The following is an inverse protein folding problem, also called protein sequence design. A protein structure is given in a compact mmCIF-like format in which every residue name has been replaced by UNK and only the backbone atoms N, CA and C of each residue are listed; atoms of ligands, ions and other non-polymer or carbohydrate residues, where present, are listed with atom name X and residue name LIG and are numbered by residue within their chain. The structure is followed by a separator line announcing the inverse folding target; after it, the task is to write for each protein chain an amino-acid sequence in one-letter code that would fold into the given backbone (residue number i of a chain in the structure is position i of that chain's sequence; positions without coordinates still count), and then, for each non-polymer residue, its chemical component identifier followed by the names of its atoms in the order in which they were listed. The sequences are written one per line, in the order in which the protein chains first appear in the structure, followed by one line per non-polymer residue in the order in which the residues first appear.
data_IF_533707690014
#
_entry.id   IF_533707690014
#
_cell.length_a   1.000
_cell.length_b   1.000
_cell.length_c   1.000
_cell.angle_alpha   90.00
_cell.angle_beta   90.00
_cell.angle_gamma   90.00
#
_symmetry.space_group_name_H-M   'P 1'
#
loop_
_entity.id
_entity.type
_entity.pdbx_description
1 polymer ?
#
# COMPACT_ATOMS: atom_id res chain seq x y z
N UNK A 1 -20.11 8.33 -9.82
CA UNK A 1 -21.47 9.01 -9.44
C UNK A 1 -21.33 10.54 -8.79
N UNK A 2 -21.05 10.46 -7.57
CA UNK A 2 -20.92 11.64 -6.80
C UNK A 2 -19.94 12.57 -7.14
N UNK A 3 -18.49 12.30 -7.37
CA UNK A 3 -17.62 13.15 -8.52
C UNK A 3 -18.20 13.82 -9.76
N UNK A 4 -18.54 12.59 -10.24
CA UNK A 4 -18.86 13.31 -11.83
C UNK A 4 -19.93 13.78 -11.69
N UNK A 5 -21.09 13.98 -10.98
CA UNK A 5 -22.16 14.72 -11.04
C UNK A 5 -21.88 15.89 -10.83
N UNK A 6 -20.82 16.86 -9.78
CA UNK A 6 -20.50 17.67 -10.01
C UNK A 6 -19.68 18.72 -10.98
N UNK A 7 -18.49 17.57 -11.83
CA UNK A 7 -17.91 17.85 -12.81
C UNK A 7 -18.98 17.99 -14.35
N UNK A 8 -19.92 17.48 -14.14
CA UNK A 8 -20.98 17.90 -15.20
C UNK A 8 -21.56 19.09 -15.14
N UNK A 9 -21.67 20.03 -14.11
CA UNK A 9 -21.83 21.12 -13.98
C UNK A 9 -20.93 22.32 -13.22
N UNK A 10 -20.20 21.80 -13.71
CA UNK A 10 -18.49 22.74 -13.68
C UNK A 10 -18.41 23.09 -12.16
N UNK A 11 -18.87 22.62 -10.93
CA UNK A 11 -19.14 23.07 -9.72
C UNK A 11 -18.19 22.42 -8.84
N UNK A 12 -17.12 23.69 -8.24
CA UNK A 12 -15.78 23.39 -7.56
C UNK A 12 -16.13 22.99 -6.63
N UNK A 13 -17.60 23.24 -6.03
CA UNK A 13 -17.46 23.06 -4.23
C UNK A 13 -17.01 21.68 -3.56
N UNK A 14 -17.08 20.71 -4.40
CA UNK A 14 -16.88 19.20 -3.89
C UNK A 14 -15.05 19.17 -3.66
N UNK A 15 -14.66 19.83 -5.05
CA UNK A 15 -13.00 19.74 -4.94
C UNK A 15 -12.39 20.52 -4.02
N UNK A 16 -13.05 22.64 -3.55
CA UNK A 16 -12.79 23.02 -2.71
C UNK A 16 -12.97 22.51 -1.20
N UNK A 17 -14.04 21.60 -1.04
CA UNK A 17 -14.27 20.53 0.53
C UNK A 17 -13.06 19.86 0.84
N UNK A 18 -12.39 18.79 -0.39
CA UNK A 18 -11.85 17.86 -0.18
C UNK A 18 -10.10 18.73 -0.10
N UNK A 19 -10.34 20.15 -0.46
CA UNK A 19 -8.89 20.55 -0.19
C UNK A 19 -8.34 21.20 0.89
N UNK A 20 -10.21 21.97 1.53
CA UNK A 20 -10.02 22.48 2.72
C UNK A 20 -9.95 21.02 3.56
N UNK A 21 -10.52 19.99 3.79
CA UNK A 21 -10.26 18.82 4.75
C UNK A 21 -8.90 18.13 4.58
N UNK A 22 -8.77 18.06 3.79
CA UNK A 22 -6.98 17.99 3.70
C UNK A 22 -5.93 18.67 4.38
N UNK A 23 -6.02 19.98 3.84
CA UNK A 23 -5.52 21.26 5.06
C UNK A 23 -5.71 21.24 6.32
N UNK A 24 -6.94 20.81 6.56
CA UNK A 24 -7.15 20.71 8.14
C UNK A 24 -6.43 19.56 8.68
N UNK A 25 -6.66 18.75 8.16
CA UNK A 25 -5.98 16.92 8.34
C UNK A 25 -4.58 17.22 8.23
N UNK A 26 -4.02 17.79 7.66
CA UNK A 26 -2.46 17.67 7.46
C UNK A 26 -1.71 18.85 8.70
N UNK A 27 -2.79 19.68 8.73
CA UNK A 27 -2.51 21.11 10.29
C UNK A 27 -2.13 20.41 11.60
N UNK A 28 -2.58 19.04 11.95
CA UNK A 28 -2.41 18.23 13.11
C UNK A 28 -1.38 17.20 12.85
N UNK A 29 0.16 17.59 13.66
CA UNK A 29 0.63 16.60 13.30
C UNK A 29 0.20 15.40 14.20
N UNK A 30 1.09 14.40 13.35
CA UNK A 30 1.07 13.02 13.30
C UNK A 30 0.59 12.36 14.56
N UNK A 31 1.69 12.50 15.62
CA UNK A 31 2.14 12.55 16.74
C UNK A 31 0.35 12.61 17.85
N UNK A 32 -0.72 13.80 17.43
CA UNK A 32 -1.21 13.98 17.77
C UNK A 32 -2.66 13.64 17.59
N UNK A 33 -2.59 12.96 16.08
CA UNK A 33 -3.16 12.52 14.97
C UNK A 33 -3.41 11.16 16.10
N UNK A 34 -2.35 10.28 16.08
CA UNK A 34 -2.32 9.24 16.71
C UNK A 34 -2.62 8.61 18.03
N UNK A 35 -2.12 9.88 18.92
CA UNK A 35 -2.67 10.09 20.20
C UNK A 35 -4.35 9.67 20.55
N UNK A 36 -4.79 10.21 19.75
CA UNK A 36 -6.08 10.40 19.52
C UNK A 36 -7.40 9.03 19.10
N UNK A 37 -7.60 8.16 19.35
CA UNK A 37 -7.48 6.48 18.57
C UNK A 37 -9.28 6.85 17.52
N UNK A 38 -10.04 8.20 18.16
CA UNK A 38 -11.24 8.44 17.34
C UNK A 38 -11.10 9.48 15.99
N UNK A 39 -9.99 10.09 16.59
CA UNK A 39 -9.81 10.70 15.55
C UNK A 39 -8.57 10.04 14.30
N UNK A 40 -7.94 9.22 14.82
CA UNK A 40 -6.60 8.29 14.15
C UNK A 40 -7.81 8.00 12.96
N UNK A 41 -9.22 7.23 13.32
CA UNK A 41 -9.67 6.49 12.57
C UNK A 41 -10.24 7.06 11.45
N UNK A 42 -10.80 8.60 12.51
CA UNK A 42 -11.37 9.46 11.05
C UNK A 42 -10.37 9.94 10.07
N UNK A 43 -9.60 10.09 10.39
CA UNK A 43 -7.81 10.77 9.56
C UNK A 43 -7.90 9.75 8.51
N UNK A 44 -7.32 8.63 9.05
CA UNK A 44 -6.93 7.50 8.44
C UNK A 44 -7.99 6.52 7.06
N UNK A 45 -9.75 6.73 7.66
CA UNK A 45 -10.59 6.79 6.56
C UNK A 45 -10.41 7.97 5.94
N UNK A 46 -10.30 9.17 6.09
CA UNK A 46 -10.46 10.51 4.86
C UNK A 46 -9.45 9.70 3.47
N UNK A 47 -7.85 9.20 4.23
CA UNK A 47 -7.12 9.37 4.03
C UNK A 47 -7.61 7.95 2.72
N UNK A 48 -7.74 6.52 2.95
CA UNK A 48 -8.09 5.85 2.43
C UNK A 48 -9.09 6.44 0.81
N UNK A 49 -10.33 7.14 2.08
CA UNK A 49 -11.68 7.28 0.66
C UNK A 49 -10.86 8.30 -0.47
N UNK A 50 -9.80 9.16 -0.11
CA UNK A 50 -9.42 9.71 -1.05
C UNK A 50 -8.87 9.38 -2.10
N UNK A 51 -7.57 8.37 -1.78
CA UNK A 51 -6.97 7.13 -2.62
C UNK A 51 -8.02 6.26 -3.30
N UNK A 52 -8.85 5.95 -2.85
CA UNK A 52 -9.82 5.28 -3.51
C UNK A 52 -10.06 6.16 -4.43
N UNK A 53 -11.16 7.21 -4.35
CA UNK A 53 -12.11 7.89 -4.93
C UNK A 53 -11.40 9.24 -5.43
N UNK A 54 -10.81 9.75 -4.75
CA UNK A 54 -9.99 11.44 -5.49
C UNK A 54 -8.76 11.36 -5.80
N UNK A 55 -8.34 10.80 -6.36
CA UNK A 55 -6.77 10.24 -6.79
C UNK A 55 -5.79 11.44 -7.59
N UNK A 56 -7.13 12.29 -8.32
CA UNK A 56 -6.33 13.51 -8.97
C UNK A 56 -6.28 14.63 -8.32
N UNK A 57 -6.81 14.44 -7.17
CA UNK A 57 -6.40 15.46 -5.96
C UNK A 57 -5.59 15.28 -5.26
N UNK A 58 -5.59 14.02 -4.60
CA UNK A 58 -4.38 13.31 -4.01
C UNK A 58 -3.09 13.74 -4.67
N UNK A 59 -2.93 12.75 -6.01
CA UNK A 59 -1.78 12.99 -7.44
C UNK A 59 -1.38 14.48 -7.51
N UNK A 60 -2.47 15.63 -7.22
CA UNK A 60 -1.94 16.63 -7.69
C UNK A 60 -1.35 17.46 -6.14
N UNK A 61 -0.97 17.12 -5.35
CA UNK A 61 -0.43 17.74 -4.23
C UNK A 61 1.17 18.10 -4.08
N UNK A 62 1.71 18.79 -3.81
CA UNK A 62 3.14 18.81 -3.62
C UNK A 62 3.50 17.79 -3.14
N UNK A 63 4.77 17.46 -3.51
CA UNK A 63 5.49 16.22 -3.47
C UNK A 63 5.82 15.84 -1.98
N UNK A 64 6.34 16.76 -0.79
CA UNK A 64 6.37 17.25 0.46
C UNK A 64 5.35 16.39 0.82
N UNK A 65 3.84 17.33 1.04
CA UNK A 65 2.60 16.82 1.62
C UNK A 65 2.69 15.81 0.90
N UNK A 66 2.65 15.38 -0.09
CA UNK A 66 2.51 13.21 -0.82
C UNK A 66 3.05 12.73 -0.05
N UNK A 67 4.29 12.91 0.37
CA UNK A 67 5.10 12.06 0.97
C UNK A 67 4.87 12.07 2.82
N UNK A 68 4.25 13.47 3.23
CA UNK A 68 3.97 13.30 4.55
C UNK A 68 2.91 12.02 4.85
N UNK A 69 1.57 12.03 4.15
CA UNK A 69 0.68 11.08 4.34
C UNK A 69 1.06 9.95 3.81
N UNK A 70 2.29 9.61 3.14
CA UNK A 70 2.72 8.38 2.66
C UNK A 70 4.00 8.04 4.03
N UNK A 71 4.45 9.01 4.80
CA UNK A 71 4.99 8.44 5.82
C UNK A 71 3.66 8.17 6.77
N UNK A 72 2.85 9.26 6.95
CA UNK A 72 1.68 8.40 8.24
C UNK A 72 0.89 7.12 7.68
N UNK A 73 0.80 6.93 6.42
CA UNK A 73 0.59 5.51 6.06
C UNK A 73 1.06 4.50 6.14
N UNK A 74 2.02 4.49 5.98
CA UNK A 74 3.27 3.38 6.61
C UNK A 74 3.22 3.25 8.13
N UNK A 75 3.59 4.59 8.90
CA UNK A 75 3.23 4.28 10.62
C UNK A 75 2.07 3.49 10.70
N UNK A 76 0.63 4.14 10.29
CA UNK A 76 -0.82 3.45 10.85
C UNK A 76 -0.59 2.13 10.07
N UNK A 77 -0.04 1.47 8.93
CA UNK A 77 0.29 0.13 8.74
C UNK A 77 0.72 -0.58 9.74
N UNK A 78 1.49 -0.18 10.65
CA UNK A 78 2.57 -1.11 11.62
C UNK A 78 1.78 -0.52 13.08
N UNK A 79 0.78 -0.01 13.03
CA UNK A 79 -0.06 0.05 13.75
C UNK A 79 -0.71 -1.26 14.68
N UNK A 80 -0.68 -1.26 16.02
CA UNK A 80 -1.41 -2.36 16.80
C UNK A 80 -2.86 -2.71 16.56
N UNK A 81 -3.69 -1.76 16.37
CA UNK A 81 -5.12 -1.03 15.97
C UNK A 81 -5.24 -2.06 14.49
N UNK A 82 -5.77 -3.35 14.23
CA UNK A 82 -6.29 -4.01 12.90
C UNK A 82 -7.34 -3.14 12.18
N UNK A 83 -8.20 -1.67 12.31
CA UNK A 83 -8.73 -1.67 12.08
C UNK A 83 -7.91 -0.13 11.00
N UNK A 84 -6.55 0.30 11.86
CA UNK A 84 -5.81 1.61 11.36
C UNK A 84 -4.91 0.80 10.33
N UNK A 85 -4.31 -0.19 10.60
CA UNK A 85 -3.91 -1.01 9.89
C UNK A 85 -3.97 -1.56 8.31
N UNK A 86 -5.27 -1.74 8.89
CA UNK A 86 -6.02 -1.93 7.82
C UNK A 86 -6.63 -1.26 6.34
N UNK A 87 -6.53 0.15 7.28
CA UNK A 87 -7.00 1.51 6.25
C UNK A 87 -5.93 1.62 5.54
N UNK A 88 -4.78 1.52 6.18
CA UNK A 88 -3.05 1.97 5.96
C UNK A 88 -3.13 1.34 4.77
N UNK A 89 -3.16 -0.36 4.79
CA UNK A 89 -3.14 -1.49 3.40
C UNK A 89 -3.78 -1.13 2.13
N UNK A 90 -5.24 -0.87 2.71
CA UNK A 90 -6.11 -0.43 1.49
C UNK A 90 -5.68 0.92 0.98
N UNK A 91 -5.48 1.76 1.17
CA UNK A 91 -4.86 3.17 1.11
C UNK A 91 -3.37 2.74 -0.24
N UNK A 92 -2.35 1.94 0.42
CA UNK A 92 -1.32 1.57 -0.65
C UNK A 92 -2.06 0.65 -1.39
N UNK A 93 -3.19 -0.50 -1.46
CA UNK A 93 -3.19 -1.02 -2.45
C UNK A 93 -4.51 -0.31 -3.42
N UNK A 94 -4.79 0.92 -2.94
CA UNK A 94 -5.34 1.62 -4.01
C UNK A 94 -4.23 2.49 -5.05
N UNK A 95 -3.17 2.61 -4.19
CA UNK A 95 -2.16 3.59 -5.11
C UNK A 95 -1.33 2.71 -5.79
N UNK A 96 -0.92 1.35 -5.73
CA UNK A 96 -0.06 0.43 -6.36
C UNK A 96 -1.17 0.39 -7.01
N UNK A 97 -2.46 -0.35 -6.86
CA UNK A 97 -3.42 -0.98 -8.20
C UNK A 97 -3.36 0.40 -9.17
N UNK A 98 -3.84 2.05 -9.29
CA UNK A 98 -3.56 2.93 -9.88
C UNK A 98 -2.27 2.71 -10.54
N UNK A 99 -0.99 2.78 -10.12
CA UNK A 99 -0.20 2.95 -10.44
C UNK A 99 0.22 1.03 -11.85
N UNK A 100 0.02 0.40 -11.34
CA UNK A 100 0.04 -0.65 -12.01
C UNK A 100 -1.24 -0.98 -13.28
N UNK A 101 -2.22 0.00 -13.08
CA UNK A 101 -3.30 -0.13 -14.33
C UNK A 101 -3.52 1.20 -15.29
N UNK A 102 -2.52 1.94 -14.81
CA UNK A 102 -2.19 3.39 -15.76
C UNK A 102 -1.00 3.60 -15.96
N UNK A 103 0.01 2.67 -15.65
CA UNK A 103 1.61 2.48 -16.07
C UNK A 103 1.36 2.77 -17.63
N UNK A 104 2.40 3.62 -17.90
CA UNK A 104 2.52 4.10 -19.45
C UNK A 104 1.25 4.68 -20.12
N UNK A 105 0.19 5.05 -19.45
CA UNK A 105 -1.05 6.09 -20.38
C UNK A 105 -0.98 7.52 -20.03
N UNK A 106 -1.31 8.31 -20.68
CA UNK A 106 -0.86 9.48 -21.06
C UNK A 106 -2.15 10.06 -20.13
N UNK A 107 -2.31 10.28 -18.63
CA UNK A 107 -3.27 11.05 -17.46
C UNK A 107 -2.31 12.15 -16.46
N UNK A 108 -2.88 13.25 -16.32
CA UNK A 108 -2.32 14.12 -15.36
C UNK A 108 -2.14 13.25 -14.18
N UNK A 109 -2.94 12.31 -13.39
CA UNK A 109 -2.81 11.81 -12.44
C UNK A 109 -1.78 10.89 -12.35
N UNK A 110 -1.15 10.14 -13.46
CA UNK A 110 -0.19 9.00 -13.41
C UNK A 110 1.01 10.20 -13.70
N UNK A 111 1.11 11.22 -14.48
CA UNK A 111 2.24 12.36 -14.43
C UNK A 111 2.79 12.43 -13.17
N UNK A 112 1.80 12.73 -12.61
CA UNK A 112 1.92 13.72 -10.84
C UNK A 112 2.72 12.60 -10.05
N UNK A 113 1.79 11.25 -9.93
CA UNK A 113 2.47 10.13 -9.69
C UNK A 113 3.84 10.09 -9.35
N UNK A 114 4.25 9.94 -10.92
CA UNK A 114 5.44 9.64 -11.32
C UNK A 114 6.87 10.63 -10.94
N UNK A 115 5.70 11.96 -11.03
CA UNK A 115 6.65 13.11 -10.32
C UNK A 115 6.99 13.07 -8.77
N UNK A 116 6.35 12.36 -8.34
CA UNK A 116 6.48 11.82 -6.51
C UNK A 116 7.24 10.85 -6.28
N UNK A 117 7.16 9.45 -7.21
CA UNK A 117 7.70 8.32 -7.52
C UNK A 117 9.33 8.64 -7.89
N UNK A 118 9.89 9.59 -8.73
CA UNK A 118 11.15 10.06 -9.00
C UNK A 118 11.79 10.47 -7.97
N UNK A 119 10.67 11.32 -7.24
CA UNK A 119 11.02 12.04 -6.09
C UNK A 119 11.63 11.59 -4.85
N UNK A 120 10.90 10.37 -4.64
CA UNK A 120 11.14 9.47 -3.90
C UNK A 120 11.28 7.76 -4.46
N UNK A 121 12.48 7.01 -4.81
CA UNK A 121 12.55 6.15 -5.48
C UNK A 121 12.55 4.53 -4.71
N UNK A 122 12.61 5.32 -3.40
CA UNK A 122 12.31 4.23 -2.08
C UNK A 122 11.07 3.98 -2.25
N UNK A 123 9.87 4.24 -2.12
CA UNK A 123 8.47 4.46 -1.49
C UNK A 123 7.90 2.95 -1.90
N UNK A 124 7.92 2.53 -2.81
CA UNK A 124 7.64 1.15 -3.28
C UNK A 124 8.52 -0.11 -2.10
N UNK A 125 10.00 0.49 -2.58
CA UNK A 125 10.81 -0.98 -2.09
C UNK A 125 10.26 -0.98 -0.13
N UNK A 126 10.13 0.20 0.18
CA UNK A 126 9.91 0.68 1.71
C UNK A 126 8.56 -0.07 2.14
N UNK A 127 7.39 -0.21 1.53
CA UNK A 127 6.04 -0.65 1.77
C UNK A 127 6.13 -1.82 1.27
N UNK A 128 6.71 -2.37 0.52
CA UNK A 128 6.92 -3.77 0.03
C UNK A 128 7.69 -4.30 1.37
N UNK A 129 8.70 -4.41 1.74
CA UNK A 129 9.90 -4.50 2.86
C UNK A 129 8.81 -4.73 3.89
N UNK A 130 7.94 -3.45 4.23
CA UNK A 130 7.30 -3.54 5.48
C UNK A 130 5.89 -4.35 5.26
N UNK A 131 5.28 -4.40 4.11
CA UNK A 131 4.01 -5.80 4.29
C UNK A 131 4.89 -6.84 4.30
N UNK A 132 5.66 -7.61 3.57
CA UNK A 132 5.93 -9.01 3.80
C UNK A 132 6.65 -9.29 5.55
N UNK A 133 7.47 -7.93 5.99
CA UNK A 133 7.71 -7.92 7.49
C UNK A 133 6.38 -8.17 8.16
N UNK A 134 5.47 -7.47 8.28
CA UNK A 134 4.27 -7.87 8.65
C UNK A 134 3.65 -9.06 8.79
N UNK A 135 3.56 -9.44 7.68
CA UNK A 135 3.11 -11.12 7.29
C UNK A 135 3.80 -11.60 7.63
N UNK A 136 5.39 -12.11 7.99
CA UNK A 136 5.91 -13.10 7.73
C UNK A 136 6.16 -12.98 9.62
N UNK A 137 6.20 -11.78 9.88
CA UNK A 137 6.92 -11.67 11.37
C UNK A 137 6.14 -11.25 12.12
N UNK A 138 5.01 -10.21 11.80
CA UNK A 138 3.90 -9.33 12.76
C UNK A 138 2.88 -10.56 12.97
N UNK A 139 1.91 -9.39 14.14
CA UNK A 139 1.07 -10.07 14.90
C UNK A 139 -0.44 -10.75 13.53
N UNK A 140 -0.99 -12.01 14.09
CA UNK A 140 -1.83 -12.37 13.67
C UNK A 140 -2.92 -11.88 13.11
N UNK A 141 -3.42 -10.99 13.82
CA UNK A 141 -4.68 -10.03 13.43
C UNK A 141 -4.89 -9.30 12.23
N UNK A 142 -3.33 -8.79 11.76
CA UNK A 142 -3.37 -7.93 10.97
C UNK A 142 -2.58 -8.75 9.46
N UNK A 143 -3.00 -10.21 9.33
CA UNK A 143 -2.40 -10.78 7.98
C UNK A 143 -3.38 -10.71 6.64
N UNK A 144 -4.30 -10.50 6.77
CA UNK A 144 -5.53 -10.39 6.23
C UNK A 144 -5.95 -9.36 5.12
N UNK A 145 -5.71 -7.98 6.47
CA UNK A 145 -5.29 -6.53 5.39
C UNK A 145 -3.99 -6.53 4.78
N UNK A 146 -2.79 -7.23 4.74
CA UNK A 146 -1.71 -6.83 4.45
C UNK A 146 -1.32 -7.84 3.46
N UNK A 147 -2.24 -8.47 3.36
CA UNK A 147 -2.25 -9.38 2.09
C UNK A 147 -2.72 -9.09 0.22
N UNK A 148 -3.69 -8.20 0.32
CA UNK A 148 -4.18 -7.84 -0.58
C UNK A 148 -3.44 -6.76 -1.12
N UNK A 149 -2.75 -5.99 -0.25
CA UNK A 149 -1.53 -4.63 -0.93
C UNK A 149 -0.11 -5.06 -1.71
N UNK A 150 -0.22 -6.07 -1.08
CA UNK A 150 1.51 -7.11 -1.42
C UNK A 150 1.06 -7.45 -3.20
N UNK A 151 0.14 -7.94 -3.58
CA UNK A 151 -0.14 -8.47 -5.16
C UNK A 151 0.08 -7.01 -5.49
N UNK A 152 -0.58 -6.19 -5.20
CA UNK A 152 -0.71 -4.61 -6.29
C UNK A 152 0.93 -3.68 -6.17
N UNK A 153 1.67 -4.37 -5.67
CA UNK A 153 2.75 -3.65 -5.00
C UNK A 153 3.86 -4.46 -5.70
N UNK A 154 3.68 -5.56 -5.92
CA UNK A 154 4.71 -6.88 -6.25
C UNK A 154 4.23 -5.77 -7.83
N UNK A 155 2.96 -6.26 -8.54
CA UNK A 155 2.80 -6.12 -9.99
C UNK A 155 3.43 -4.49 -10.56
N UNK A 156 3.52 -3.55 -9.50
CA UNK A 156 3.61 -1.82 -9.39
C UNK A 156 5.11 -2.18 -9.94
N UNK A 157 5.71 -2.76 -8.63
CA UNK A 157 7.14 -2.76 -8.97
C UNK A 157 8.02 -3.65 -8.92
N UNK A 158 8.44 -4.91 -9.40
CA UNK A 158 8.90 -6.32 -9.62
C UNK A 158 9.99 -6.12 -9.00
N UNK A 159 10.88 -5.01 -9.19
CA UNK A 159 12.23 -4.40 -9.25
C UNK A 159 12.09 -4.66 -7.26
N UNK A 160 11.67 -3.35 -7.12
CA UNK A 160 11.27 -3.66 -4.89
C UNK A 160 10.80 -4.74 -5.09
N UNK A 161 10.35 -6.22 -5.23
CA UNK A 161 9.77 -7.39 -4.70
C UNK A 161 11.15 -8.03 -5.03
N UNK A 162 11.96 -8.35 -6.03
CA UNK A 162 13.19 -8.70 -6.53
C UNK A 162 14.48 -8.61 -5.26
N UNK A 163 14.56 -7.69 -4.96
CA UNK A 163 15.62 -7.07 -3.92
C UNK A 163 15.11 -7.29 -3.04
N UNK A 164 13.38 -7.12 -2.48
CA UNK A 164 13.10 -7.93 -1.01
C UNK A 164 13.62 -9.27 -0.80
N UNK A 165 12.73 -10.23 -1.93
CA UNK A 165 13.13 -11.59 -1.85
C UNK A 165 14.97 -11.88 -1.86
N UNK A 166 15.50 -11.34 -2.39
CA UNK A 166 17.17 -11.43 -2.51
C UNK A 166 17.82 -10.76 -1.02
N UNK A 167 17.30 -9.42 -0.86
CA UNK A 167 17.68 -9.51 0.88
C UNK A 167 17.01 -10.18 2.04
N UNK A 168 15.90 -11.24 1.54
CA UNK A 168 15.84 -12.08 2.92
C UNK A 168 16.02 -13.57 2.61
N UNK A 169 16.62 -13.61 1.25
CA UNK A 169 17.51 -15.03 0.99
C UNK A 169 18.95 -14.54 2.17
N UNK A 170 19.26 -13.23 1.97
CA UNK A 170 20.36 -13.14 2.40
C UNK A 170 20.54 -13.36 3.84
N UNK A 171 19.58 -13.04 4.34
CA UNK A 171 19.52 -13.09 5.62
C UNK A 171 19.44 -14.63 6.44
N UNK A 172 19.43 -15.74 5.45
CA UNK A 172 19.33 -17.24 5.56
C UNK A 172 20.36 -17.78 5.46
N UNK A 173 20.56 -19.27 6.29
CA UNK A 173 21.36 -19.97 6.12
C UNK A 173 21.13 -21.05 5.01
N UNK A 174 22.40 -21.51 4.62
CA UNK A 174 22.28 -22.29 3.01
C UNK A 174 21.00 -22.99 3.00
N UNK A 175 20.56 -23.97 4.27
CA UNK A 175 19.62 -24.70 4.28
C UNK A 175 17.96 -23.95 3.80
N UNK A 176 17.94 -22.60 4.80
CA UNK A 176 16.97 -22.39 4.61
C UNK A 176 16.45 -21.77 3.29
N UNK A 177 17.92 -21.12 3.00
CA UNK A 177 17.56 -20.41 1.37
C UNK A 177 17.04 -21.24 0.44
N UNK A 178 17.75 -22.74 0.26
CA UNK A 178 16.86 -23.55 -0.24
C UNK A 178 14.90 -23.74 -0.05
N UNK A 179 14.72 -23.76 1.36
CA UNK A 179 13.63 -23.83 1.59
C UNK A 179 12.96 -22.52 1.51
N UNK A 180 12.81 -21.36 1.57
CA UNK A 180 12.94 -20.52 1.35
C UNK A 180 12.55 -19.95 -0.64
N UNK A 181 13.44 -19.98 -1.30
CA UNK A 181 13.47 -20.46 -2.51
C UNK A 181 12.09 -21.22 -3.17
N UNK A 182 12.31 -22.29 -2.71
CA UNK A 182 10.96 -23.22 -3.43
C UNK A 182 9.61 -23.00 -2.15
N UNK A 183 9.26 -22.02 -1.40
CA UNK A 183 8.04 -21.60 -0.90
C UNK A 183 8.11 -20.00 -1.57
N UNK A 184 9.05 -19.25 -2.20
CA UNK A 184 8.60 -18.21 -3.37
C UNK A 184 8.40 -18.72 -4.21
N UNK A 185 8.91 -19.50 -4.99
CA UNK A 185 8.25 -20.16 -6.46
C UNK A 185 7.30 -21.03 -6.46
N UNK A 186 6.79 -21.40 -5.18
CA UNK A 186 5.62 -21.69 -4.79
C UNK A 186 4.42 -20.99 -4.80
N UNK A 187 4.97 -19.61 -4.22
CA UNK A 187 4.12 -18.49 -4.10
C UNK A 187 3.58 -18.06 -5.31
N UNK A 188 4.64 -17.67 -6.64
CA UNK A 188 4.82 -17.25 -7.75
C UNK A 188 3.94 -18.11 -8.56
N UNK A 189 4.28 -19.28 -8.96
CA UNK A 189 3.28 -20.45 -9.63
C UNK A 189 1.83 -19.90 -9.96
N UNK A 190 1.57 -19.72 -10.97
CA UNK A 190 0.34 -19.62 -12.15
C UNK A 190 -0.07 -18.43 -11.10
N UNK A 191 0.36 -17.22 -10.71
CA UNK A 191 0.36 -15.85 -10.65
C UNK A 191 0.30 -14.85 -11.56
N UNK A 192 -0.96 -14.63 -12.30
CA UNK A 192 -0.79 -14.04 -13.51
C UNK A 192 -0.44 -12.59 -13.12
N UNK A 193 -0.22 -11.91 -14.28
CA UNK A 193 0.43 -10.01 -14.30
C UNK A 193 -1.55 -9.31 -14.62
N UNK A 194 -2.22 -9.86 -13.62
CA UNK A 194 -3.23 -8.98 -13.28
C UNK A 194 -3.91 -8.72 -12.21
N UNK A 195 -4.82 -7.84 -12.13
CA UNK A 195 -5.49 -7.45 -10.65
C UNK A 195 -7.34 -7.81 -10.98
N UNK A 196 -7.60 -8.69 -10.86
CA UNK A 196 -8.99 -9.34 -11.02
C UNK A 196 -9.03 -10.41 -9.60
N UNK A 197 -10.54 -10.43 -9.48
CA UNK A 197 -10.70 -11.38 -8.48
C UNK A 197 -9.87 -12.38 -8.22
N UNK A 198 -10.38 -13.12 -9.51
CA UNK A 198 -10.00 -14.28 -8.88
C UNK A 198 -8.21 -14.66 -8.83
N UNK A 199 -7.45 -13.98 -9.57
CA UNK A 199 -6.30 -13.33 -8.65
C UNK A 199 -5.65 -12.99 -7.81
N UNK A 200 -6.49 -12.32 -7.37
CA UNK A 200 -6.38 -11.59 -6.18
C UNK A 200 -6.25 -12.72 -4.82
N UNK A 201 -7.95 -13.18 -4.91
CA UNK A 201 -8.30 -13.96 -4.04
C UNK A 201 -7.05 -15.91 -4.03
N UNK A 202 -6.69 -15.91 -4.97
CA UNK A 202 -5.71 -17.28 -5.36
C UNK A 202 -4.16 -16.69 -4.62
N UNK A 203 -3.99 -15.55 -5.01
CA UNK A 203 -2.56 -15.02 -4.44
C UNK A 203 -2.66 -14.97 -2.95
N UNK A 204 -3.51 -14.32 -2.44
CA UNK A 204 -4.17 -14.57 -1.08
C UNK A 204 -3.95 -15.61 -0.60
N UNK A 205 -4.30 -16.51 -0.75
CA UNK A 205 -4.42 -17.82 -0.31
C UNK A 205 -3.25 -18.92 -0.24
N UNK A 206 -2.42 -18.18 -1.66
CA UNK A 206 -1.10 -18.78 -1.69
C UNK A 206 -0.08 -18.13 -0.70
N UNK A 207 -0.37 -16.67 -0.55
CA UNK A 207 0.49 -16.30 1.19
C UNK A 207 0.23 -16.44 2.34
N UNK A 208 -0.92 -16.96 2.87
CA UNK A 208 -1.00 -17.59 3.85
C UNK A 208 -0.25 -18.92 3.82
N UNK A 209 -0.42 -20.10 2.91
CA UNK A 209 0.56 -20.86 2.82
C UNK A 209 1.60 -20.87 2.68
N UNK A 210 2.47 -19.85 2.06
CA UNK A 210 3.62 -19.62 2.11
C UNK A 210 3.69 -19.12 3.98
N UNK A 211 3.55 -18.31 4.08
CA UNK A 211 3.70 -18.02 5.68
C UNK A 211 3.44 -18.90 6.71
N UNK A 212 2.69 -19.85 6.61
CA UNK A 212 2.37 -21.28 7.34
C UNK A 212 3.98 -21.67 6.84
N UNK A 213 4.23 -21.55 5.64
CA UNK A 213 5.70 -22.72 5.58
C UNK A 213 6.67 -22.19 6.32
N UNK A 214 6.93 -20.79 5.96
CA UNK A 214 8.05 -19.97 6.43
C UNK A 214 8.16 -19.64 7.42
N UNK A 215 7.05 -19.82 8.58
CA UNK A 215 7.11 -19.49 10.01
C UNK A 215 8.10 -20.96 10.42
N UNK A 216 8.49 -22.19 10.03
CA UNK A 216 8.53 -22.84 10.88
C UNK A 216 10.24 -22.91 10.52
N UNK A 217 10.70 -21.90 9.63
CA UNK A 217 12.20 -22.15 9.67
C UNK A 217 12.73 -20.65 8.93
N UNK A 218 11.74 -19.62 9.23
CA UNK A 218 12.59 -18.26 9.53
C UNK A 218 12.46 -18.00 10.78
N UNK A 219 13.63 -17.60 11.38
CA UNK A 219 13.48 -17.03 12.84
C UNK A 219 13.80 -15.71 13.12
N UNK A 220 13.29 -15.45 14.02
CA UNK A 220 13.63 -13.73 13.52
C UNK A 220 15.30 -13.14 14.25
#
# INVERSE_FOLDING_TARGET
FVSEFFSLYNDPALDNALDIALQMALSVPLEDVTAYPKFSKAFFGLIEILFRNHKKTVFALDTNVFMQLMTAVHEGLQSSDATLSSLCANTIDHLATYHFLMNGKDKVEMHNLNKHLTAQPNLFSSLTATLFNLLLFGPPQNHWAVMRPILSLMLASETSFSAYKDHLLTTQNPENQVKLNEALNKLLADVNRSLDSANRDRFTQKLTAFRVTTRGFLTL
#
